data_IF_297613986210
#
_entry.id   IF_297613986210
#
_cell.length_a   1.000
_cell.length_b   1.000
_cell.length_c   1.000
_cell.angle_alpha   90.00
_cell.angle_beta   90.00
_cell.angle_gamma   90.00
#
_symmetry.space_group_name_H-M   'P 1'
#
loop_
_entity.id
_entity.type
_entity.pdbx_description
1 polymer ?
#
# COMPACT_ATOMS: atom_id res chain seq x y z
N UNK A 1 1.27 23.87 5.68
CA UNK A 1 -0.78 24.29 5.42
C UNK A 1 -1.25 24.84 4.18
N UNK A 2 -0.68 26.08 3.69
CA UNK A 2 -1.05 26.84 2.48
C UNK A 2 -1.36 26.35 1.09
N UNK A 3 -0.13 25.73 1.09
CA UNK A 3 0.26 24.99 -0.29
C UNK A 3 -0.78 23.23 -0.33
N UNK A 4 -0.73 22.67 1.17
CA UNK A 4 -1.80 21.83 0.71
C UNK A 4 -2.93 21.88 0.56
N UNK A 5 -3.13 22.89 0.98
CA UNK A 5 -4.94 23.18 0.81
C UNK A 5 -5.03 23.50 -0.86
N UNK A 6 -4.96 24.24 -1.16
CA UNK A 6 -4.64 24.37 -2.73
C UNK A 6 -4.56 23.49 -3.38
N UNK A 7 -3.44 22.58 -3.20
CA UNK A 7 -4.04 20.95 -3.83
C UNK A 7 -5.34 20.26 -3.51
N UNK A 8 -5.86 20.41 -2.26
CA UNK A 8 -6.63 19.68 -2.15
C UNK A 8 -8.42 20.19 -2.95
N UNK A 9 -8.19 21.18 -2.86
CA UNK A 9 -9.48 21.85 -3.70
C UNK A 9 -9.13 21.60 -5.01
N UNK A 10 -8.42 21.08 -5.59
CA UNK A 10 -8.43 20.56 -7.08
C UNK A 10 -9.09 18.82 -6.94
N UNK A 11 -8.83 18.30 -5.85
CA UNK A 11 -9.42 17.28 -6.20
C UNK A 11 -10.90 16.42 -6.50
N UNK A 12 -11.17 16.36 -7.55
CA UNK A 12 -12.62 15.61 -7.91
C UNK A 12 -12.85 14.68 -6.24
N UNK A 13 -14.11 14.76 -6.10
CA UNK A 13 -15.07 14.00 -5.31
C UNK A 13 -15.25 12.88 -6.25
N UNK A 14 -14.48 11.52 -6.56
CA UNK A 14 -15.15 10.70 -7.21
C UNK A 14 -15.33 9.38 -6.32
N UNK A 15 -15.75 9.04 -5.20
CA UNK A 15 -16.08 7.97 -4.46
C UNK A 15 -17.45 8.14 -3.95
N UNK A 16 -18.39 7.88 -4.77
CA UNK A 16 -20.14 7.93 -4.30
C UNK A 16 -20.10 6.87 -3.23
N UNK A 17 -21.79 7.52 -2.53
CA UNK A 17 -22.22 6.90 -1.19
C UNK A 17 -22.32 5.46 -1.58
N UNK A 18 -22.60 4.97 -2.90
CA UNK A 18 -22.29 3.45 -3.40
C UNK A 18 -21.40 2.66 -3.00
N UNK A 19 -20.14 3.58 -3.46
CA UNK A 19 -18.60 2.74 -3.28
C UNK A 19 -18.42 2.45 -1.75
N UNK A 20 -18.84 3.52 -1.18
CA UNK A 20 -18.78 4.18 0.11
C UNK A 20 -19.07 2.83 1.19
N UNK A 21 -20.31 2.53 0.49
CA UNK A 21 -20.97 1.13 1.21
C UNK A 21 -20.19 -0.22 0.91
N UNK A 22 -20.12 0.03 -0.12
CA UNK A 22 -19.11 -1.29 -0.83
C UNK A 22 -18.27 -1.96 -0.08
N UNK A 23 -17.21 -0.38 0.17
CA UNK A 23 -16.07 -0.75 0.91
C UNK A 23 -15.97 -0.88 2.63
N UNK A 24 -17.48 -0.40 2.92
CA UNK A 24 -17.96 -0.17 4.88
C UNK A 24 -18.39 -1.48 4.90
N UNK A 25 -18.85 -2.41 3.79
CA UNK A 25 -19.52 -3.54 4.28
C UNK A 25 -18.68 -4.53 5.38
N UNK A 26 -19.76 -5.43 5.89
CA UNK A 26 -19.57 -6.44 6.78
C UNK A 26 -18.23 -7.73 6.11
N UNK A 27 -17.47 -8.04 7.08
CA UNK A 27 -16.31 -8.95 6.48
C UNK A 27 -16.69 -9.93 6.55
N UNK A 28 -16.93 -11.13 6.45
CA UNK A 28 -17.50 -12.33 5.60
C UNK A 28 -16.61 -13.15 5.60
N UNK A 29 -16.73 -14.08 6.09
CA UNK A 29 -15.71 -15.66 5.80
C UNK A 29 -14.90 -15.99 4.42
N UNK A 30 -15.97 -15.83 3.48
CA UNK A 30 -16.03 -16.44 1.96
C UNK A 30 -14.81 -15.10 1.73
N UNK A 31 -15.03 -14.08 1.94
CA UNK A 31 -13.92 -12.92 1.56
C UNK A 31 -12.95 -13.25 2.17
N UNK A 32 -12.52 -13.39 3.41
CA UNK A 32 -11.44 -13.52 4.05
C UNK A 32 -10.67 -14.79 3.57
N UNK A 33 -11.36 -16.02 2.95
CA UNK A 33 -10.80 -17.15 2.83
C UNK A 33 -10.32 -16.49 1.04
N UNK A 34 -10.90 -16.24 0.50
CA UNK A 34 -10.25 -15.89 -1.00
C UNK A 34 -9.29 -14.82 -0.33
N UNK A 35 -9.07 -13.78 -0.04
CA UNK A 35 -7.89 -13.25 0.56
C UNK A 35 -6.70 -14.19 1.08
N UNK A 36 -6.87 -14.95 1.60
CA UNK A 36 -6.28 -15.92 2.44
C UNK A 36 -5.17 -16.86 1.12
N UNK A 37 -6.26 -17.41 0.69
CA UNK A 37 -5.63 -18.52 -0.24
C UNK A 37 -5.22 -17.64 -1.68
N UNK A 38 -5.70 -16.47 -1.92
CA UNK A 38 -5.22 -15.72 -3.11
C UNK A 38 -3.72 -15.49 -2.52
N UNK A 39 -2.76 -15.16 -1.30
CA UNK A 39 -2.03 -14.66 -1.03
C UNK A 39 -0.68 -16.32 -1.94
N UNK A 40 0.53 -15.78 -2.40
CA UNK A 40 1.42 -16.45 -2.95
C UNK A 40 2.27 -17.14 -1.58
N UNK A 41 2.09 -18.72 -1.71
CA UNK A 41 3.52 -18.98 -0.62
C UNK A 41 4.74 -18.51 -1.03
N UNK A 42 5.76 -19.29 0.07
CA UNK A 42 7.23 -19.20 -0.41
C UNK A 42 7.72 -17.76 -0.28
N UNK A 43 6.93 -16.90 0.64
CA UNK A 43 7.05 -15.82 0.75
C UNK A 43 8.10 -15.78 2.49
N UNK A 44 8.56 -14.82 2.91
CA UNK A 44 9.47 -14.57 4.53
C UNK A 44 8.18 -14.44 5.49
N UNK A 45 8.14 -15.02 6.71
CA UNK A 45 7.29 -14.32 7.52
C UNK A 45 7.70 -12.97 8.18
N UNK A 46 6.77 -12.57 9.08
CA UNK A 46 7.15 -11.64 9.95
C UNK A 46 7.65 -12.19 11.11
N UNK A 47 7.92 -11.20 12.25
CA UNK A 47 8.44 -11.29 13.22
C UNK A 47 7.93 -12.62 13.90
N UNK A 48 6.91 -12.56 13.88
CA UNK A 48 5.53 -13.67 14.31
C UNK A 48 6.05 -15.39 13.96
N UNK A 49 6.94 -15.15 12.73
CA UNK A 49 7.34 -16.71 12.21
C UNK A 49 7.00 -17.11 11.40
N UNK A 50 5.18 -17.08 11.08
CA UNK A 50 4.07 -17.36 10.60
C UNK A 50 4.05 -17.53 9.17
N UNK A 51 4.41 -18.09 8.09
CA UNK A 51 3.88 -17.72 6.87
C UNK A 51 2.33 -18.36 6.52
N UNK A 52 2.50 -17.60 5.26
CA UNK A 52 0.97 -17.97 4.59
C UNK A 52 0.82 -19.33 4.51
N UNK A 53 1.70 -20.18 4.26
CA UNK A 53 1.00 -21.42 4.32
C UNK A 53 0.69 -22.18 5.89
N UNK A 54 1.06 -21.85 6.71
CA UNK A 54 0.53 -21.72 8.17
C UNK A 54 -0.74 -21.45 8.23
N UNK A 55 -1.20 -20.56 7.44
CA UNK A 55 -2.79 -19.72 7.58
C UNK A 55 -3.88 -20.94 6.35
N UNK A 56 -3.10 -20.80 5.11
CA UNK A 56 -3.81 -21.71 4.32
C UNK A 56 -3.94 -23.42 5.11
N UNK A 57 -2.72 -23.92 5.22
CA UNK A 57 -2.88 -25.42 5.91
C UNK A 57 -3.86 -25.22 7.31
N UNK A 58 -3.53 -24.68 8.37
CA UNK A 58 -4.33 -24.88 9.48
C UNK A 58 -6.03 -23.70 9.01
N UNK A 59 -6.41 -23.66 7.80
CA UNK A 59 -7.42 -22.91 7.60
C UNK A 59 -8.66 -23.61 8.51
N UNK A 60 -9.12 -24.69 8.56
CA UNK A 60 -9.97 -24.81 9.04
C UNK A 60 -10.74 -25.05 10.55
N UNK A 61 -9.17 -24.49 11.03
CA UNK A 61 -9.34 -24.46 12.72
C UNK A 61 -8.77 -23.25 13.17
N UNK A 62 -8.29 -21.90 12.48
CA UNK A 62 -8.07 -20.84 12.89
C UNK A 62 -8.81 -19.63 12.00
N UNK A 63 -9.85 -20.10 11.27
CA UNK A 63 -10.45 -19.14 10.24
C UNK A 63 -11.86 -18.32 11.12
N UNK A 64 -12.43 -18.61 12.32
CA UNK A 64 -12.91 -17.95 13.01
C UNK A 64 -12.26 -16.97 13.73
N UNK A 65 -11.61 -17.43 14.69
CA UNK A 65 -9.83 -16.60 15.28
C UNK A 65 -9.67 -15.19 14.40
N UNK A 66 -9.32 -16.16 13.17
CA UNK A 66 -8.67 -14.98 12.15
C UNK A 66 -9.78 -13.92 11.33
N UNK A 67 -11.06 -14.29 11.16
CA UNK A 67 -12.00 -13.49 11.37
C UNK A 67 -12.47 -12.41 12.05
N UNK A 68 -12.42 -12.74 13.76
CA UNK A 68 -12.64 -11.84 14.66
C UNK A 68 -11.44 -11.22 14.58
N UNK A 69 -10.01 -11.51 14.95
CA UNK A 69 -8.78 -9.90 14.58
C UNK A 69 -9.12 -9.33 13.68
N UNK A 70 -9.58 -10.08 12.20
CA UNK A 70 -9.80 -8.95 11.34
C UNK A 70 -10.98 -7.83 11.24
N UNK A 71 -12.51 -8.38 11.94
CA UNK A 71 -13.07 -8.03 12.75
C UNK A 71 -13.07 -6.45 13.49
N UNK A 72 -12.49 -7.29 14.64
CA UNK A 72 -11.86 -5.95 15.66
C UNK A 72 -11.22 -4.74 15.02
N UNK A 73 -9.91 -5.17 14.10
CA UNK A 73 -8.94 -4.21 13.55
C UNK A 73 -10.22 -3.31 12.87
N UNK A 74 -11.28 -3.91 12.19
CA UNK A 74 -11.88 -2.92 11.51
C UNK A 74 -12.98 -1.99 12.46
N UNK A 75 -13.52 -2.72 13.21
CA UNK A 75 -14.49 -2.14 14.17
C UNK A 75 -13.95 -0.96 15.31
N UNK A 76 -13.05 -1.07 15.79
CA UNK A 76 -12.22 -0.06 16.19
C UNK A 76 -11.45 0.35 15.72
N UNK A 77 -10.90 0.40 14.29
CA UNK A 77 -10.40 1.42 13.36
C UNK A 77 -8.93 0.98 14.24
N UNK A 78 -8.43 0.50 14.42
CA UNK A 78 -7.41 0.06 15.15
C UNK A 78 -6.38 -1.28 14.78
N UNK A 79 -5.27 -1.34 14.46
CA UNK A 79 -4.33 -2.21 14.93
C UNK A 79 -3.72 -2.42 15.64
N UNK A 80 -3.94 -3.69 16.16
CA UNK A 80 -2.64 -4.03 17.77
C UNK A 80 -1.30 -3.95 16.86
N UNK A 81 -0.31 -3.59 17.64
CA UNK A 81 1.18 -3.17 17.41
C UNK A 81 1.71 -4.75 17.45
N UNK A 82 1.36 -5.52 17.64
CA UNK A 82 1.73 -6.97 18.10
C UNK A 82 1.63 -7.58 16.28
N UNK A 83 0.70 -7.23 15.80
CA UNK A 83 0.24 -8.03 14.37
C UNK A 83 1.16 -6.74 13.29
N UNK A 84 1.36 -5.48 13.59
CA UNK A 84 1.76 -4.20 12.88
C UNK A 84 3.76 -4.89 13.10
N UNK A 85 4.33 -5.84 13.31
CA UNK A 85 5.30 -5.97 14.06
C UNK A 85 6.21 -6.10 12.55
N UNK A 86 7.24 -5.40 12.46
CA UNK A 86 8.04 -5.67 11.17
C UNK A 86 9.43 -5.96 11.10
N UNK A 87 9.99 -6.61 10.47
CA UNK A 87 11.23 -6.47 10.65
C UNK A 87 11.74 -5.67 8.94
N UNK A 88 12.75 -4.75 9.09
CA UNK A 88 13.66 -4.38 8.08
C UNK A 88 14.94 -5.17 7.26
N UNK A 89 14.93 -6.34 6.11
CA UNK A 89 16.11 -7.12 5.86
C UNK A 89 16.67 -5.96 5.33
N UNK A 90 17.90 -5.87 5.10
CA UNK A 90 19.02 -4.76 4.28
C UNK A 90 19.49 -5.70 2.84
N UNK A 91 18.54 -5.76 2.02
CA UNK A 91 19.30 -6.40 0.68
C UNK A 91 20.57 -5.44 -0.34
N UNK A 92 21.54 -5.93 -0.81
CA UNK A 92 22.59 -5.05 -1.06
C UNK A 92 21.59 -4.95 -2.44
N UNK A 93 21.86 -3.60 -3.15
CA UNK A 93 21.65 -3.31 -4.38
C UNK A 93 22.80 -3.46 -5.58
N UNK A 94 23.98 -3.22 -4.95
CA UNK A 94 25.64 -3.39 -5.69
C UNK A 94 26.25 -4.38 -4.74
N UNK A 95 27.24 -5.34 -6.03
CA UNK A 95 28.05 -6.09 -4.98
C UNK A 95 29.27 -5.12 -3.77
N UNK A 96 29.69 -5.24 -3.05
CA UNK A 96 30.72 -4.43 -1.89
C UNK A 96 29.79 -3.60 -1.08
N UNK A 97 28.47 -3.36 -1.17
CA UNK A 97 27.49 -1.68 -0.52
C UNK A 97 28.19 -2.14 0.69
N UNK A 98 28.84 -0.74 1.09
CA UNK A 98 29.00 -0.23 2.49
C UNK A 98 28.63 1.15 3.10
N UNK A 99 27.69 1.80 2.22
CA UNK A 99 26.55 2.53 2.59
C UNK A 99 25.51 2.19 2.98
N UNK A 100 24.56 2.93 3.57
CA UNK A 100 22.97 2.76 2.95
C UNK A 100 21.97 2.45 2.22
N UNK A 101 22.60 4.00 1.49
CA UNK A 101 21.65 4.35 0.38
C UNK A 101 21.85 3.57 -0.78
N UNK A 102 23.25 2.29 -0.56
CA UNK A 102 23.28 0.82 -1.32
C UNK A 102 22.88 -0.17 -1.35
N UNK A 103 21.41 0.04 0.05
CA UNK A 103 20.81 -1.28 0.61
C UNK A 103 19.81 -0.86 0.21
N UNK A 104 18.76 -1.74 -0.07
CA UNK A 104 17.04 -1.69 -0.26
C UNK A 104 16.43 -2.38 1.25
N UNK A 105 16.24 -1.78 1.89
CA UNK A 105 15.13 -1.89 2.88
C UNK A 105 13.94 -3.06 2.72
N UNK A 106 13.62 -4.35 2.66
CA UNK A 106 12.35 -4.98 2.61
C UNK A 106 12.07 -5.08 4.02
N UNK A 107 10.73 -5.04 3.99
CA UNK A 107 9.38 -4.87 5.34
C UNK A 107 8.95 -6.62 5.29
N UNK A 108 9.39 -7.18 6.13
CA UNK A 108 8.55 -8.76 6.86
C UNK A 108 8.17 -8.37 7.85
N UNK A 109 6.49 -8.18 7.06
CA UNK A 109 5.29 -8.03 8.04
C UNK A 109 4.69 -9.73 8.61
N UNK A 110 4.20 -9.40 9.72
CA UNK A 110 3.38 -10.24 9.94
C UNK A 110 2.40 -10.71 8.56
N UNK A 111 2.16 -12.10 8.60
CA UNK A 111 0.88 -12.58 7.71
C UNK A 111 -0.32 -11.98 8.05
N UNK A 112 -0.85 -11.95 9.06
CA UNK A 112 -2.40 -11.41 9.65
C UNK A 112 -1.97 -10.17 9.02
N UNK A 113 -0.84 -8.92 9.42
CA UNK A 113 -1.02 -7.60 9.26
C UNK A 113 -1.37 -7.55 6.94
N UNK A 114 -0.35 -8.34 6.96
CA UNK A 114 -0.54 -8.28 5.10
C UNK A 114 -2.12 -8.61 4.61
N UNK A 115 -3.09 -10.37 5.65
CA UNK A 115 -4.14 -10.23 5.04
C UNK A 115 -4.98 -9.13 5.09
N UNK A 116 -4.97 -8.64 6.45
CA UNK A 116 -6.39 -7.34 6.87
C UNK A 116 -5.40 -5.97 5.47
N UNK A 117 -4.51 -5.72 5.58
CA UNK A 117 -4.12 -5.16 4.15
C UNK A 117 -4.15 -5.35 2.74
N UNK A 118 -4.41 -6.71 2.35
CA UNK A 118 -4.75 -6.97 1.47
C UNK A 118 -6.11 -7.26 1.20
N UNK A 119 -7.20 -7.53 2.33
CA UNK A 119 -8.51 -7.33 1.88
C UNK A 119 -8.43 -5.94 1.87
N UNK A 120 -8.57 -4.62 2.64
CA UNK A 120 -8.24 -3.57 2.26
C UNK A 120 -8.15 -3.31 0.67
N UNK A 121 -7.29 -3.68 -0.06
CA UNK A 121 -6.74 -3.26 -1.31
C UNK A 121 -7.87 -4.16 -2.21
N UNK A 122 -8.34 -5.65 -1.86
CA UNK A 122 -9.27 -6.09 -2.68
C UNK A 122 -10.56 -5.24 -2.93
N UNK A 123 -10.97 -4.81 -1.62
CA UNK A 123 -11.89 -3.86 -1.45
C UNK A 123 -12.51 -2.37 -2.21
N UNK A 124 -10.99 -1.98 -2.36
CA UNK A 124 -10.02 -0.90 -3.27
C UNK A 124 -10.61 -0.97 -4.73
N UNK A 125 -9.69 -2.18 -5.28
CA UNK A 125 -9.23 -2.47 -6.24
C UNK A 125 -10.17 -2.19 -7.35
N UNK A 126 -11.68 -2.68 -7.28
CA UNK A 126 -12.69 -2.58 -8.40
C UNK A 126 -12.80 -0.66 -8.25
N UNK A 127 -12.46 -0.13 -7.90
CA UNK A 127 -12.95 1.29 -7.82
C UNK A 127 -11.52 1.95 -8.89
N UNK A 128 -10.43 1.58 -8.77
CA UNK A 128 -9.34 2.22 -8.38
C UNK A 128 -9.36 2.89 -10.37
N UNK A 129 -9.99 2.01 -11.29
CA UNK A 129 -10.05 2.90 -13.21
C UNK A 129 -10.74 4.00 -12.19
N UNK A 130 -11.96 4.44 -11.61
CA UNK A 130 -12.23 4.88 -11.69
C UNK A 130 -11.72 6.77 -10.54
N UNK A 131 -11.06 6.11 -10.27
CA UNK A 131 -10.16 7.04 -9.33
C UNK A 131 -8.76 7.73 -9.55
N UNK A 132 -8.27 6.83 -10.32
CA UNK A 132 -7.00 7.05 -10.94
C UNK A 132 -7.09 7.00 -12.26
N UNK A 133 -6.47 8.43 -12.94
CA UNK A 133 -6.33 8.82 -14.30
C UNK A 133 -5.55 8.16 -15.13
N UNK A 134 -6.17 8.28 -16.60
CA UNK A 134 -5.82 6.47 -17.35
C UNK A 134 -4.20 6.79 -17.65
N UNK A 135 -3.72 8.01 -17.36
CA UNK A 135 -2.01 8.10 -17.88
C UNK A 135 -1.20 7.47 -16.63
N UNK A 136 -2.04 6.99 -15.87
CA UNK A 136 -0.85 6.25 -14.55
C UNK A 136 -0.95 4.92 -14.84
N UNK A 137 0.21 4.32 -15.33
CA UNK A 137 0.16 2.82 -15.64
C UNK A 137 0.41 2.24 -14.38
N UNK A 138 0.67 2.62 -13.09
CA UNK A 138 1.53 1.67 -12.37
C UNK A 138 0.35 1.74 -11.60
N UNK A 139 0.32 0.27 -10.70
CA UNK A 139 -0.63 -0.47 -9.12
C UNK A 139 -2.32 -0.29 -10.15
N UNK A 140 -2.79 -0.10 -11.04
CA UNK A 140 -3.59 -0.05 -11.50
C UNK A 140 -3.80 -1.38 -12.63
N UNK A 141 -4.85 -2.74 -12.16
CA UNK A 141 -5.31 -3.63 -12.99
C UNK A 141 -5.51 -3.42 -14.21
N UNK A 142 -4.84 -4.13 -15.28
CA UNK A 142 -5.24 -4.08 -16.63
C UNK A 142 -4.60 -3.27 -17.61
N UNK A 143 -3.64 -2.25 -16.42
CA UNK A 143 -2.37 -0.92 -17.08
C UNK A 143 -1.53 -2.13 -17.56
N UNK A 144 -0.89 -1.58 -18.72
CA UNK A 144 0.60 -1.90 -19.09
C UNK A 144 1.70 -0.84 -18.83
N UNK A 145 2.67 -1.30 -18.32
CA UNK A 145 3.74 -0.04 -18.49
C UNK A 145 4.33 0.20 -20.01
N UNK A 146 4.14 -0.53 -20.87
CA UNK A 146 4.41 -0.36 -22.17
C UNK A 146 3.42 0.54 -23.03
N UNK A 147 1.98 1.02 -22.52
CA UNK A 147 0.98 2.11 -22.98
C UNK A 147 1.86 3.21 -22.61
N UNK A 148 2.05 3.51 -21.50
CA UNK A 148 3.05 5.05 -21.02
C UNK A 148 4.35 4.80 -21.97
N UNK A 149 5.24 4.06 -22.67
CA UNK A 149 6.55 4.09 -23.06
C UNK A 149 5.62 4.40 -24.53
N UNK A 150 4.78 3.73 -25.06
CA UNK A 150 4.52 3.92 -26.71
C UNK A 150 3.97 5.37 -26.09
N UNK A 151 3.06 6.23 -25.55
CA UNK A 151 2.78 7.68 -25.60
C UNK A 151 3.70 8.39 -25.84
N UNK A 152 4.94 8.32 -24.75
CA UNK A 152 5.93 8.90 -24.67
C UNK A 152 6.30 9.05 -26.00
N UNK A 153 6.72 7.93 -26.75
CA UNK A 153 8.06 7.63 -28.13
C UNK A 153 6.94 8.69 -28.68
N UNK A 154 6.11 8.46 -29.52
CA UNK A 154 4.83 8.99 -30.22
C UNK A 154 4.69 10.65 -30.33
N UNK A 155 4.88 11.09 -28.87
CA UNK A 155 4.61 12.41 -28.29
C UNK A 155 6.53 12.50 -28.90
N UNK A 156 7.06 12.25 -28.45
CA UNK A 156 8.35 12.39 -28.54
C UNK A 156 8.31 12.75 -30.48
N UNK A 157 8.36 12.13 -30.63
CA UNK A 157 8.23 12.03 -32.58
C UNK A 157 7.40 12.99 -33.11
N UNK A 158 6.40 13.34 -32.67
CA UNK A 158 5.76 14.60 -32.91
C UNK A 158 6.14 15.46 -32.76
N UNK A 159 6.81 15.71 -31.60
CA UNK A 159 7.62 16.81 -30.98
C UNK A 159 9.20 17.25 -32.09
N UNK A 160 9.42 15.94 -32.66
CA UNK A 160 10.73 16.06 -33.30
C UNK A 160 10.26 16.40 -34.65
N UNK A 161 9.74 16.25 -35.14
CA UNK A 161 8.53 15.93 -36.80
C UNK A 161 7.81 17.92 -36.59
N UNK A 162 7.52 18.42 -35.53
CA UNK A 162 6.38 19.86 -35.85
C UNK A 162 7.67 20.57 -35.75
N UNK A 163 7.37 21.65 -36.59
CA UNK A 163 8.01 22.89 -36.48
C UNK A 163 8.10 23.46 -34.95
N UNK A 164 7.57 23.53 -34.27
CA UNK A 164 7.20 24.09 -33.05
C UNK A 164 8.20 24.02 -31.53
N UNK A 165 8.22 24.83 -31.34
CA UNK A 165 9.49 24.38 -30.14
C UNK A 165 8.21 23.60 -28.97
N UNK A 166 9.07 22.05 -28.52
CA UNK A 166 9.24 21.69 -27.58
C UNK A 166 9.82 21.46 -26.35
N UNK A 167 9.48 21.08 -25.37
CA UNK A 167 10.45 20.72 -23.68
C UNK A 167 9.52 19.63 -23.39
N UNK A 168 10.83 18.24 -23.33
CA UNK A 168 10.39 17.13 -22.74
C UNK A 168 10.66 17.07 -21.20
N UNK A 169 9.68 17.31 -20.05
CA UNK A 169 10.58 16.90 -18.71
C UNK A 169 10.26 15.98 -18.37
N UNK A 170 11.38 14.98 -17.71
CA UNK A 170 11.10 13.79 -16.96
C UNK A 170 10.95 13.92 -15.29
N UNK A 171 10.21 13.81 -13.92
CA UNK A 171 10.21 13.96 -12.97
C UNK A 171 10.41 12.79 -12.35
N UNK A 172 11.33 12.36 -11.45
CA UNK A 172 11.60 11.14 -10.88
C UNK A 172 11.24 11.73 -9.16
N UNK A 173 10.28 10.94 -8.45
CA UNK A 173 10.41 11.48 -6.87
C UNK A 173 11.38 10.56 -6.18
N UNK A 174 12.55 10.96 -5.37
CA UNK A 174 13.13 9.85 -4.44
C UNK A 174 12.17 9.49 -3.51
N UNK A 175 12.25 8.56 -3.38
CA UNK A 175 11.49 7.30 -1.61
C UNK A 175 10.34 7.93 -1.81
N UNK A 176 9.88 7.94 -3.26
CA UNK A 176 8.06 8.46 -3.17
C UNK A 176 7.13 8.15 -1.84
N UNK A 177 7.48 6.06 -1.43
CA UNK A 177 6.30 5.67 -0.37
C UNK A 177 7.14 6.28 1.17
N UNK A 178 8.73 6.62 0.86
CA UNK A 178 8.34 7.18 2.67
C UNK A 178 8.44 8.26 2.88
N UNK A 179 8.33 9.15 1.98
CA UNK A 179 8.06 10.85 1.95
C UNK A 179 6.42 10.89 1.99
N UNK A 180 5.28 10.26 2.19
CA UNK A 180 4.00 10.18 2.14
C UNK A 180 3.80 10.49 3.57
N UNK A 181 3.06 11.89 3.81
CA UNK A 181 2.40 12.56 4.94
C UNK A 181 1.41 12.03 5.09
N UNK A 182 0.84 11.32 6.30
CA UNK A 182 -0.27 10.45 6.85
C UNK A 182 -1.48 11.50 7.01
N UNK A 183 -1.04 13.08 7.44
CA UNK A 183 -2.43 14.11 7.38
C UNK A 183 -2.42 14.42 5.62
N UNK A 184 -1.95 13.71 4.94
CA UNK A 184 -1.73 14.49 3.53
C UNK A 184 -2.57 13.44 2.84
N UNK A 185 -2.26 12.17 3.50
CA UNK A 185 -2.74 10.65 2.44
C UNK A 185 -3.94 11.65 3.05
N UNK A 186 -4.70 11.76 4.62
CA UNK A 186 -6.09 11.39 5.03
C UNK A 186 -6.68 12.56 4.17
N UNK A 187 -6.12 13.95 4.29
CA UNK A 187 -7.00 14.73 3.34
C UNK A 187 -6.92 14.24 2.34
N UNK A 188 -6.48 13.53 1.28
CA UNK A 188 -6.42 13.31 0.36
C UNK A 188 -7.63 12.43 0.16
N UNK A 189 -7.71 11.17 0.86
CA UNK A 189 -9.06 10.22 0.67
C UNK A 189 -10.37 11.13 0.73
N UNK A 190 -9.98 11.34 1.93
CA UNK A 190 -11.26 12.44 2.30
C UNK A 190 -11.73 13.48 1.19
N UNK A 191 -10.81 14.16 0.59
CA UNK A 191 -11.39 14.77 -0.72
C UNK A 191 -11.72 14.03 -2.02
N UNK A 192 -11.78 12.76 -2.08
CA UNK A 192 -11.92 11.71 -2.81
C UNK A 192 -13.06 11.48 -2.39
N UNK A 193 -13.83 11.89 -1.53
CA UNK A 193 -15.30 11.45 -0.87
C UNK A 193 -14.91 10.05 0.04
N UNK A 194 -14.08 9.49 -0.18
CA UNK A 194 -14.09 8.23 0.95
C UNK A 194 -14.21 8.61 2.25
N UNK A 195 -15.47 7.78 3.15
CA UNK A 195 -15.61 7.61 4.11
C UNK A 195 -14.81 7.97 5.20
N UNK A 196 -15.28 8.31 6.53
CA UNK A 196 -14.03 8.60 7.38
C UNK A 196 -13.53 7.55 8.20
N UNK A 197 -14.66 6.35 8.13
CA UNK A 197 -15.03 5.14 8.88
C UNK A 197 -13.30 4.17 7.53
N UNK A 198 -13.71 4.39 6.49
CA UNK A 198 -12.29 4.03 5.95
C UNK A 198 -11.22 4.62 5.74
N UNK A 199 -11.39 5.44 5.85
CA UNK A 199 -9.99 6.58 5.96
C UNK A 199 -9.07 5.90 7.32
N UNK A 200 -9.94 6.02 8.51
CA UNK A 200 -9.55 5.69 9.78
C UNK A 200 -8.76 4.12 9.91
N UNK A 201 -9.90 3.20 9.36
CA UNK A 201 -8.91 2.12 9.21
C UNK A 201 -7.95 1.55 8.03
N UNK A 202 -7.74 2.73 7.33
CA UNK A 202 -6.58 2.54 6.27
C UNK A 202 -5.69 3.40 7.20
N UNK A 203 -5.61 4.58 7.59
CA UNK A 203 -4.68 5.44 8.44
C UNK A 203 -4.14 4.54 9.44
N UNK A 204 -5.07 3.49 10.55
CA UNK A 204 -4.16 2.43 11.27
C UNK A 204 -3.62 1.44 11.22
N UNK A 205 -3.61 0.99 9.78
CA UNK A 205 -2.59 0.56 9.22
C UNK A 205 -1.24 0.71 9.07
N UNK A 206 -0.84 2.22 8.60
CA UNK A 206 0.13 3.16 8.07
C UNK A 206 0.94 3.70 9.05
N UNK A 207 -0.04 3.92 9.88
CA UNK A 207 0.49 4.63 11.52
C UNK A 207 0.85 3.83 12.10
N UNK A 208 0.80 2.55 12.50
CA UNK A 208 0.69 1.45 13.26
C UNK A 208 2.41 0.99 13.38
N UNK A 209 2.77 0.59 12.38
CA UNK A 209 4.38 -0.45 12.62
C UNK A 209 4.93 0.07 13.47
N UNK A 210 5.47 -1.01 14.17
CA UNK A 210 7.01 -0.98 14.88
C UNK A 210 7.78 -1.83 14.07
N UNK A 211 9.22 -1.05 14.14
CA UNK A 211 10.20 -1.17 12.76
C UNK A 211 11.41 -2.13 13.50
N UNK A 212 11.71 -2.81 13.10
CA UNK A 212 13.31 -3.19 13.79
C UNK A 212 14.29 -3.85 12.35
N UNK A 213 15.46 -3.05 12.35
CA UNK A 213 16.58 -3.85 11.28
C UNK A 213 17.01 -4.59 11.61
N UNK A 214 17.41 -5.89 10.63
CA UNK A 214 17.68 -6.91 10.61
C UNK A 214 19.51 -6.41 10.51
N UNK A 215 20.00 -7.03 11.48
CA UNK A 215 21.81 -6.62 11.49
C UNK A 215 21.93 -8.29 11.73
N UNK A 216 22.65 -8.91 10.76
CA UNK A 216 23.21 -10.05 11.25
C UNK A 216 22.53 -11.35 11.70
N UNK A 217 20.82 -10.95 10.85
CA UNK A 217 19.58 -11.74 11.71
C UNK A 217 19.32 -11.67 13.32
N UNK A 218 19.87 -10.37 13.73
CA UNK A 218 19.86 -9.67 14.80
C UNK A 218 18.88 -8.47 14.49
N UNK A 219 17.55 -8.62 15.29
CA UNK A 219 16.94 -7.39 15.35
C UNK A 219 17.14 -5.83 16.34
N UNK A 220 17.48 -4.81 15.47
CA UNK A 220 18.11 -3.82 16.60
C UNK A 220 17.00 -3.41 17.71
N UNK A 221 16.86 -2.37 18.11
CA UNK A 221 15.82 -1.65 19.11
C UNK A 221 14.88 -1.07 17.87
N UNK A 222 13.30 -1.18 18.71
CA UNK A 222 12.29 -0.78 17.69
C UNK A 222 12.49 0.70 17.66
N UNK A 223 12.04 0.83 16.60
CA UNK A 223 11.19 2.75 16.72
C UNK A 223 9.90 2.26 15.28
N UNK A 224 9.49 3.37 15.65
CA UNK A 224 8.28 4.14 14.56
C UNK A 224 8.40 4.87 13.44
N UNK A 225 8.08 4.77 12.19
CA UNK A 225 7.75 5.51 10.98
C UNK A 225 6.68 7.13 11.80
N UNK A 226 7.34 8.52 11.58
CA UNK A 226 6.38 9.41 11.50
C UNK A 226 5.62 9.90 10.17
N UNK A 227 5.99 9.13 8.75
CA UNK A 227 5.99 9.22 7.95
C UNK A 227 6.03 8.08 6.91
N UNK A 228 5.62 7.92 5.61
CA UNK A 228 5.60 6.92 4.91
C UNK A 228 4.44 5.65 4.66
N UNK A 229 4.84 4.88 3.62
CA UNK A 229 3.84 3.80 3.26
C UNK A 229 4.46 2.51 3.37
#
# INVERSE_FOLDING_TARGET
MVETRAILEHIPQLVSDSMNRDLLRPIMLEELEKVVFGMKKGKSPGPDGFPIEFFQEFWEIIKFDLLEVVQESYQNKQMLKSLNATFLALIPKVDGANSLDQFRPIALCNVTYKIITKLIAERLKPFLATLISEEQGGFVGGRQILDGVVIASEAIHSMATSKEKAMFIKLDLAKAYDRVSWDFLANVLLAFGFDMEWVDWVLSCVTSPSLSVLINLEPTDLFFASQGL
#
